data_IF_706698647791
#
_entry.id   IF_706698647791
#
_cell.length_a   1.000
_cell.length_b   1.000
_cell.length_c   1.000
_cell.angle_alpha   90.00
_cell.angle_beta   90.00
_cell.angle_gamma   90.00
#
_symmetry.space_group_name_H-M   'P 1'
#
loop_
_entity.id
_entity.type
_entity.pdbx_description
1 polymer ?
#
# COMPACT_ATOMS: atom_id res chain seq x y z
N UNK A 1 -56.80 28.93 -15.74
CA UNK A 1 -57.09 27.83 -17.53
C UNK A 1 -57.57 26.62 -17.04
N UNK A 2 -58.78 26.18 -17.57
CA UNK A 2 -58.87 24.64 -17.09
C UNK A 2 -58.37 23.73 -18.61
N UNK A 3 -57.93 22.62 -18.04
CA UNK A 3 -57.54 21.21 -19.06
C UNK A 3 -58.19 20.21 -17.99
N UNK A 4 -59.19 19.73 -18.47
CA UNK A 4 -60.26 18.71 -17.74
C UNK A 4 -59.74 17.79 -18.85
N UNK A 5 -59.41 16.49 -18.28
CA UNK A 5 -58.73 15.57 -19.82
C UNK A 5 -59.01 14.10 -19.22
N UNK A 6 -60.38 13.44 -19.08
CA UNK A 6 -61.14 12.46 -18.64
C UNK A 6 -61.03 11.67 -19.89
N UNK A 7 -59.83 9.91 -19.00
CA UNK A 7 -59.93 9.38 -20.06
C UNK A 7 -59.89 7.82 -19.08
N UNK A 8 -61.17 7.11 -19.55
CA UNK A 8 -61.49 5.79 -18.98
C UNK A 8 -61.04 4.77 -19.56
N UNK A 9 -60.24 3.72 -19.43
CA UNK A 9 -60.15 2.26 -20.03
C UNK A 9 -60.09 1.40 -18.97
N UNK A 10 -61.58 0.62 -19.30
CA UNK A 10 -61.79 -0.70 -18.67
C UNK A 10 -60.74 -1.96 -18.92
N UNK A 11 -60.27 -2.34 -17.94
CA UNK A 11 -60.69 -3.68 -18.18
C UNK A 11 -58.96 -4.28 -17.90
N UNK A 12 -58.63 -5.02 -17.10
CA UNK A 12 -58.20 -6.77 -16.92
C UNK A 12 -57.48 -6.76 -16.13
N UNK A 13 -57.53 -8.23 -15.29
CA UNK A 13 -56.57 -8.39 -13.83
C UNK A 13 -54.88 -8.62 -13.92
N UNK A 14 -54.64 -7.89 -13.19
CA UNK A 14 -53.21 -8.21 -12.90
C UNK A 14 -53.20 -8.44 -11.49
N UNK A 15 -52.31 -9.62 -11.42
CA UNK A 15 -52.03 -10.36 -9.92
C UNK A 15 -51.06 -9.19 -9.00
N UNK A 16 -51.75 -8.68 -7.95
CA UNK A 16 -50.79 -7.88 -6.73
C UNK A 16 -50.18 -8.92 -6.40
N UNK A 17 -49.16 -9.46 -6.67
CA UNK A 17 -47.53 -9.68 -5.52
C UNK A 17 -47.22 -8.90 -4.34
N UNK A 18 -46.98 -9.21 -3.42
CA UNK A 18 -46.75 -8.69 -2.56
C UNK A 18 -45.33 -8.10 -2.61
N UNK A 19 -44.96 -6.81 -2.84
CA UNK A 19 -43.54 -6.15 -2.62
C UNK A 19 -43.39 -6.52 -1.41
N UNK A 20 -42.48 -6.89 -1.23
CA UNK A 20 -41.23 -7.31 0.39
C UNK A 20 -40.95 -5.85 -0.04
N UNK A 21 -41.46 -4.63 0.66
CA UNK A 21 -40.22 -4.02 1.31
C UNK A 21 -39.13 -4.27 1.91
N UNK A 22 -37.56 -4.22 1.48
CA UNK A 22 -36.55 -4.67 1.69
C UNK A 22 -36.67 -3.51 2.73
N UNK A 23 -36.66 -3.52 3.91
CA UNK A 23 -36.02 -2.33 4.70
C UNK A 23 -34.48 -2.56 4.65
N UNK A 24 -33.66 -1.58 3.96
CA UNK A 24 -32.61 -0.89 3.84
C UNK A 24 -32.55 -0.88 5.41
N UNK A 25 -31.99 -1.99 5.79
CA UNK A 25 -31.10 -1.36 7.29
C UNK A 25 -29.93 -0.32 7.34
N UNK A 26 -30.46 0.92 7.63
CA UNK A 26 -30.21 2.63 7.54
C UNK A 26 -28.78 2.08 8.83
N UNK A 27 -27.70 1.57 8.17
CA UNK A 27 -26.29 1.34 9.71
C UNK A 27 -26.32 2.56 10.10
N UNK A 28 -26.81 2.53 10.92
CA UNK A 28 -26.31 4.09 12.54
C UNK A 28 -25.25 4.25 12.33
N UNK A 29 -24.48 5.51 12.27
CA UNK A 29 -23.85 6.32 11.66
C UNK A 29 -22.62 5.89 13.00
N UNK A 30 -21.68 4.98 12.48
CA UNK A 30 -20.36 4.63 12.68
C UNK A 30 -19.82 6.08 13.56
N UNK A 31 -19.76 5.86 14.82
CA UNK A 31 -18.81 6.72 15.73
C UNK A 31 -17.20 7.41 14.97
N UNK A 32 -17.12 8.48 14.66
CA UNK A 32 -15.98 8.72 13.57
C UNK A 32 -14.70 8.39 14.86
N UNK A 33 -13.88 8.05 14.48
CA UNK A 33 -12.85 8.12 15.21
C UNK A 33 -11.60 8.62 15.09
N UNK A 34 -11.18 9.34 15.82
CA UNK A 34 -9.38 10.19 15.62
C UNK A 34 -8.45 9.36 15.81
N UNK A 35 -7.70 10.01 15.12
CA UNK A 35 -6.09 8.98 15.83
C UNK A 35 -5.09 10.27 16.54
N UNK A 36 -3.98 9.72 16.78
CA UNK A 36 -3.24 11.17 17.72
C UNK A 36 -1.82 10.23 17.49
N UNK A 37 -0.90 10.56 16.29
CA UNK A 37 0.42 9.47 15.84
C UNK A 37 1.66 10.46 16.53
N UNK A 38 2.17 9.69 16.74
CA UNK A 38 3.46 9.59 17.48
C UNK A 38 4.65 8.65 17.05
N UNK A 39 5.64 8.82 17.32
CA UNK A 39 6.77 7.92 17.29
C UNK A 39 7.06 7.74 15.62
N UNK A 40 6.57 8.62 15.09
CA UNK A 40 6.67 7.82 13.54
C UNK A 40 8.35 8.22 12.68
N UNK A 41 8.05 6.71 12.37
CA UNK A 41 9.42 6.48 11.79
C UNK A 41 9.45 6.28 10.13
N UNK A 42 9.93 7.06 9.29
CA UNK A 42 9.76 6.98 7.78
C UNK A 42 11.55 6.62 7.19
N UNK A 43 11.53 5.52 6.29
CA UNK A 43 12.64 5.05 6.35
C UNK A 43 12.54 4.04 5.02
N UNK A 44 13.63 3.77 4.15
CA UNK A 44 13.36 3.10 2.78
C UNK A 44 14.66 1.89 3.81
N UNK A 45 13.94 0.53 2.99
CA UNK A 45 14.09 -0.22 3.57
C UNK A 45 14.65 -1.47 1.99
N UNK A 46 15.94 -1.97 2.25
CA UNK A 46 15.88 -3.24 1.39
C UNK A 46 15.28 -4.48 1.81
N UNK A 47 14.63 -4.74 0.54
CA UNK A 47 13.98 -6.19 1.09
C UNK A 47 14.42 -7.11 -0.18
N UNK A 48 14.90 -6.76 -0.95
CA UNK A 48 15.54 -8.41 -2.22
C UNK A 48 16.89 -7.90 -2.62
N UNK A 49 18.02 -8.25 -2.64
CA UNK A 49 19.23 -8.45 -3.77
C UNK A 49 19.60 -9.54 -4.49
N UNK A 50 19.75 -9.23 -5.52
CA UNK A 50 20.96 -10.07 -6.48
C UNK A 50 21.78 -10.58 -6.13
N UNK A 51 22.49 -11.93 -6.78
CA UNK A 51 23.76 -11.69 -7.18
C UNK A 51 24.18 -10.92 -8.28
N UNK A 52 26.04 -11.11 -7.70
CA UNK A 52 26.45 -10.12 -9.04
C UNK A 52 26.43 -10.79 -9.97
N UNK A 53 26.42 -10.33 -10.99
CA UNK A 53 26.43 -10.78 -12.29
C UNK A 53 27.41 -9.78 -13.14
N UNK A 54 28.49 -10.18 -13.95
CA UNK A 54 29.44 -9.53 -15.12
C UNK A 54 28.58 -9.81 -16.04
N UNK A 55 28.34 -8.21 -16.85
CA UNK A 55 27.66 -8.43 -17.67
C UNK A 55 28.76 -7.34 -19.39
N UNK A 56 28.20 -7.76 -20.83
CA UNK A 56 28.51 -7.06 -21.62
C UNK A 56 27.69 -5.98 -22.21
N UNK A 57 28.49 -4.92 -22.89
CA UNK A 57 27.22 -3.80 -22.97
C UNK A 57 25.88 -4.50 -23.69
N UNK A 58 25.22 -4.03 -23.28
CA UNK A 58 23.83 -4.17 -24.46
C UNK A 58 23.46 -5.23 -23.95
N UNK A 59 24.00 -6.39 -23.27
CA UNK A 59 23.21 -7.74 -22.40
C UNK A 59 22.20 -7.48 -21.78
N UNK A 60 21.27 -8.46 -21.52
CA UNK A 60 19.92 -8.53 -20.88
C UNK A 60 19.87 -9.14 -20.00
N UNK A 61 19.69 -8.67 -18.62
CA UNK A 61 19.30 -9.99 -17.65
C UNK A 61 17.75 -9.87 -16.60
N UNK A 62 17.54 -11.23 -16.00
CA UNK A 62 16.40 -11.21 -15.36
C UNK A 62 17.35 -12.01 -13.96
N UNK A 63 17.60 -11.09 -13.19
CA UNK A 63 18.07 -11.40 -11.11
C UNK A 63 17.50 -12.71 -11.04
N UNK A 64 17.66 -13.47 -10.64
CA UNK A 64 17.49 -14.73 -9.30
C UNK A 64 17.95 -13.31 -8.08
N UNK A 65 16.39 -13.25 -7.46
CA UNK A 65 16.56 -12.40 -6.28
C UNK A 65 16.54 -13.30 -4.76
N UNK A 66 17.25 -12.34 -3.89
CA UNK A 66 17.49 -13.25 -2.54
C UNK A 66 16.80 -12.66 -2.04
N UNK A 67 15.36 -12.94 -0.97
CA UNK A 67 14.66 -12.41 -0.04
C UNK A 67 15.17 -11.93 0.92
N UNK A 68 15.57 -10.73 1.44
CA UNK A 68 16.15 -9.88 2.34
C UNK A 68 14.64 -9.64 3.81
N UNK A 69 14.02 -9.45 3.28
CA UNK A 69 12.75 -8.97 4.50
C UNK A 69 11.55 -8.95 3.38
N UNK A 70 10.00 -9.40 4.28
CA UNK A 70 8.78 -9.96 4.05
C UNK A 70 8.17 -8.77 5.30
N UNK A 71 6.75 -8.16 4.33
CA UNK A 71 6.56 -7.57 5.17
C UNK A 71 4.88 -7.77 4.62
N UNK A 72 4.08 -7.21 5.68
CA UNK A 72 2.57 -6.69 5.58
C UNK A 72 1.88 -5.66 6.20
N UNK A 73 1.45 -4.71 5.47
CA UNK A 73 0.70 -3.76 6.12
C UNK A 73 -0.32 -3.73 7.07
N UNK A 74 -0.22 -3.51 8.71
CA UNK A 74 -0.82 -4.00 9.54
C UNK A 74 -1.36 -3.06 10.50
N UNK A 75 -2.04 -3.29 11.77
CA UNK A 75 -2.30 -2.43 13.03
C UNK A 75 -2.46 -3.52 14.06
N UNK A 76 -1.91 -2.87 15.05
CA UNK A 76 -2.15 -4.08 16.28
C UNK A 76 -1.87 -3.32 17.21
N UNK A 77 -2.08 -3.88 18.58
CA UNK A 77 -2.53 -3.14 19.69
C UNK A 77 -4.22 -3.21 19.83
N UNK A 78 -4.78 -2.18 20.07
CA UNK A 78 -6.22 -2.05 20.48
C UNK A 78 -7.45 -2.14 19.25
N UNK A 79 -7.93 -3.13 19.79
CA UNK A 79 -8.78 -3.79 18.36
C UNK A 79 -9.89 -2.32 17.89
N UNK A 80 -9.56 -2.62 16.58
CA UNK A 80 -10.70 -1.48 15.96
C UNK A 80 -11.56 -2.23 15.28
N UNK A 81 -12.81 -1.64 14.77
CA UNK A 81 -13.23 -1.83 14.15
C UNK A 81 -13.26 -1.98 12.39
N UNK A 82 -12.21 -1.04 12.63
CA UNK A 82 -12.07 -0.29 10.88
C UNK A 82 -10.71 -0.15 10.62
N UNK A 83 -9.61 -1.34 10.85
CA UNK A 83 -8.38 -1.10 11.03
C UNK A 83 -7.65 -0.40 9.86
N UNK A 84 -8.84 -0.51 8.71
CA UNK A 84 -8.03 0.81 7.57
C UNK A 84 -8.22 2.18 7.48
N UNK A 85 -8.96 2.64 8.57
CA UNK A 85 -9.18 3.79 8.57
C UNK A 85 -7.58 4.83 9.76
N UNK A 86 -7.02 3.64 10.49
CA UNK A 86 -6.00 4.10 10.83
C UNK A 86 -5.07 4.28 9.73
N UNK A 87 -4.62 3.04 8.39
CA UNK A 87 -3.46 3.52 7.64
C UNK A 87 -4.00 4.55 6.82
N UNK A 88 -5.04 5.16 6.74
CA UNK A 88 -5.32 6.27 6.02
C UNK A 88 -5.70 7.50 7.07
N UNK A 89 -5.46 7.64 7.87
CA UNK A 89 -5.59 8.38 9.08
C UNK A 89 -3.48 8.69 8.82
N UNK A 90 -2.79 7.44 9.11
CA UNK A 90 -1.63 7.99 9.10
C UNK A 90 -1.20 8.28 7.69
N UNK A 91 -1.40 7.95 6.45
CA UNK A 91 -0.84 8.47 5.32
C UNK A 91 -1.83 10.13 5.17
N UNK A 92 -2.53 10.34 5.77
CA UNK A 92 -3.16 12.00 5.73
C UNK A 92 -2.10 12.48 6.72
N UNK A 93 -1.66 12.05 7.61
CA UNK A 93 -0.78 12.80 8.68
C UNK A 93 0.70 12.91 7.97
N UNK A 94 1.11 12.02 7.25
CA UNK A 94 2.52 12.55 6.25
C UNK A 94 2.01 12.88 5.21
N UNK A 95 0.80 12.68 4.54
CA UNK A 95 0.51 13.51 3.06
C UNK A 95 0.83 12.53 2.20
N UNK A 96 0.59 10.79 2.30
CA UNK A 96 0.79 10.41 1.31
C UNK A 96 0.03 9.20 1.73
N UNK A 97 0.06 8.21 -0.10
CA UNK A 97 -0.61 6.95 0.40
C UNK A 97 0.30 6.24 0.69
N UNK A 98 -0.74 5.55 1.62
CA UNK A 98 0.25 3.74 2.25
C UNK A 98 -0.91 2.62 2.28
N UNK A 99 -0.21 1.81 1.61
CA UNK A 99 -0.86 0.47 1.40
C UNK A 99 -1.66 -0.08 2.27
N UNK A 100 -2.84 -0.74 1.73
CA UNK A 100 -4.10 -0.85 2.44
C UNK A 100 -3.55 -1.88 3.48
N UNK A 101 -4.21 -2.07 4.53
CA UNK A 101 -3.86 -3.23 5.35
C UNK A 101 -4.36 -4.86 4.33
N UNK A 102 -3.14 -5.91 4.92
CA UNK A 102 -2.76 -6.95 4.36
C UNK A 102 -2.24 -6.99 3.09
N UNK A 103 -1.92 -5.45 2.25
CA UNK A 103 -0.43 -5.45 1.39
C UNK A 103 0.39 -5.96 1.86
N UNK A 104 0.97 -6.53 0.94
CA UNK A 104 2.48 -7.11 1.02
C UNK A 104 3.53 -6.12 0.85
N UNK A 105 4.78 -6.41 1.22
CA UNK A 105 5.93 -5.90 0.21
C UNK A 105 6.03 -6.59 -1.48
N UNK A 106 6.06 -5.39 -2.27
CA UNK A 106 6.19 -5.55 -3.60
C UNK A 106 7.28 -6.80 -3.45
N UNK A 107 6.89 -7.93 -3.88
CA UNK A 107 7.14 -9.31 -4.62
C UNK A 107 7.67 -9.27 -5.69
N UNK A 108 7.59 -8.58 -6.25
CA UNK A 108 7.65 -7.60 -7.77
C UNK A 108 8.32 -6.41 -8.32
N UNK A 109 9.43 -6.20 -7.72
CA UNK A 109 10.47 -5.29 -8.32
C UNK A 109 10.87 -6.00 -9.75
N UNK A 110 11.00 -4.95 -10.90
CA UNK A 110 11.05 -5.18 -12.16
C UNK A 110 11.50 -6.87 -12.53
N UNK A 111 11.02 -7.94 -12.21
CA UNK A 111 11.33 -9.20 -13.09
C UNK A 111 10.98 -8.88 -14.33
N UNK A 112 11.76 -7.95 -14.76
CA UNK A 112 12.13 -8.02 -16.24
C UNK A 112 13.39 -7.56 -16.99
N UNK A 113 13.31 -7.78 -18.64
CA UNK A 113 14.81 -7.99 -18.86
C UNK A 113 15.21 -6.29 -18.07
N UNK A 114 16.28 -6.27 -17.80
CA UNK A 114 17.32 -4.79 -17.39
C UNK A 114 18.08 -4.93 -18.14
N UNK A 115 18.02 -4.08 -19.14
CA UNK A 115 19.02 -3.38 -19.92
C UNK A 115 20.32 -2.56 -19.74
N UNK A 116 21.63 -2.73 -19.81
CA UNK A 116 22.88 -2.23 -18.99
C UNK A 116 23.43 -1.68 -20.38
N UNK A 117 23.50 0.06 -19.74
CA UNK A 117 24.41 0.72 -21.30
C UNK A 117 25.92 0.55 -20.84
N UNK A 118 26.30 0.23 -20.15
CA UNK A 118 28.34 -0.51 -20.29
C UNK A 118 28.42 -2.11 -19.68
N UNK A 119 29.64 -2.48 -20.09
CA UNK A 119 30.15 -3.71 -19.31
C UNK A 119 30.39 -3.41 -18.07
N UNK A 120 30.08 -4.37 -17.27
CA UNK A 120 30.54 -4.63 -15.56
C UNK A 120 29.81 -5.62 -15.16
N UNK A 121 29.96 -5.31 -13.85
CA UNK A 121 29.79 -6.33 -12.58
C UNK A 121 28.58 -5.81 -11.97
N UNK A 122 27.24 -6.17 -12.21
CA UNK A 122 25.92 -5.61 -11.90
C UNK A 122 24.87 -6.54 -10.59
N UNK A 123 24.44 -5.62 -9.89
CA UNK A 123 23.16 -6.03 -8.94
C UNK A 123 22.03 -5.59 -9.21
N UNK A 124 21.08 -5.84 -8.99
CA UNK A 124 19.38 -6.15 -8.90
C UNK A 124 19.59 -5.79 -7.68
N UNK A 125 18.41 -5.08 -7.37
CA UNK A 125 18.24 -4.64 -5.95
C UNK A 125 16.61 -4.35 -5.85
N UNK A 126 15.46 -4.41 -4.61
CA UNK A 126 14.11 -4.20 -4.38
C UNK A 126 14.38 -3.72 -3.01
N UNK A 127 13.89 -2.59 -3.02
CA UNK A 127 13.12 -2.15 -1.46
C UNK A 127 11.87 -2.00 -1.52
N UNK A 128 11.43 -1.20 -0.42
CA UNK A 128 10.11 -0.56 0.21
C UNK A 128 10.55 0.68 0.15
N UNK A 129 10.36 1.88 -0.53
CA UNK A 129 10.25 3.21 -0.52
C UNK A 129 9.62 3.66 0.81
N UNK A 130 9.94 4.54 1.70
CA UNK A 130 9.08 4.72 2.54
C UNK A 130 8.14 3.93 3.42
N UNK A 131 8.92 2.88 4.20
CA UNK A 131 8.34 1.95 5.02
C UNK A 131 8.24 2.96 6.23
N UNK A 132 6.25 3.26 6.65
CA UNK A 132 6.09 4.02 7.57
C UNK A 132 5.92 3.16 9.10
N UNK A 133 6.48 2.92 10.27
CA UNK A 133 6.26 2.65 11.64
C UNK A 133 5.67 3.80 12.49
N UNK A 134 4.37 3.24 12.93
CA UNK A 134 4.12 4.64 14.21
C UNK A 134 2.97 4.21 14.32
N UNK A 135 3.56 5.40 16.13
CA UNK A 135 2.12 4.18 17.09
C UNK A 135 0.97 5.36 16.89
N UNK A 136 -0.05 5.13 17.60
CA UNK A 136 -1.17 6.31 17.96
C UNK A 136 -2.05 5.96 18.97
N UNK A 137 -2.64 6.53 19.34
CA UNK A 137 -3.67 6.59 20.57
C UNK A 137 -5.06 6.78 19.85
N UNK A 138 -6.43 5.93 19.75
CA UNK A 138 -7.40 6.23 19.22
C UNK A 138 -8.38 6.30 20.22
N UNK A 139 -9.30 7.61 19.53
CA UNK A 139 -10.87 8.23 20.45
C UNK A 139 -11.77 7.94 19.74
N UNK A 140 -12.92 7.57 20.07
CA UNK A 140 -13.89 7.06 19.12
C UNK A 140 -14.97 8.15 20.16
N UNK A 141 -16.38 8.71 19.12
CA UNK A 141 -17.35 9.50 19.82
C UNK A 141 -16.80 9.58 21.27
N UNK A 142 -15.65 10.69 21.51
CA UNK A 142 -15.20 11.36 23.03
C UNK A 142 -14.67 10.77 23.66
N UNK A 143 -14.57 9.05 23.76
CA UNK A 143 -13.78 8.11 24.68
C UNK A 143 -12.85 7.38 23.98
N UNK A 144 -11.63 7.55 24.45
CA UNK A 144 -9.90 7.09 24.50
C UNK A 144 -10.40 5.34 24.66
N UNK A 145 -9.86 4.67 23.21
CA UNK A 145 -10.39 3.32 23.22
C UNK A 145 -9.20 2.42 23.66
N UNK A 146 -7.89 3.44 23.04
CA UNK A 146 -6.68 2.55 23.67
C UNK A 146 -5.25 2.87 22.39
N UNK A 147 -4.08 2.48 22.95
CA UNK A 147 -3.14 2.86 21.75
C UNK A 147 -2.96 1.43 21.22
N UNK A 148 -2.52 1.66 19.73
CA UNK A 148 -1.88 0.28 18.76
C UNK A 148 -0.71 1.07 18.13
N UNK A 149 -0.77 0.25 17.26
CA UNK A 149 1.10 0.57 16.21
C UNK A 149 0.31 0.13 15.02
N UNK A 150 1.05 1.00 14.07
CA UNK A 150 0.84 0.29 12.29
C UNK A 150 2.07 0.46 11.83
N UNK A 151 2.21 -0.30 11.08
CA UNK A 151 3.01 -0.29 9.64
C UNK A 151 2.87 -0.38 8.14
N UNK A 152 2.98 0.58 7.57
CA UNK A 152 2.90 0.23 6.05
C UNK A 152 3.86 1.12 5.50
N UNK A 153 3.41 1.59 4.22
CA UNK A 153 4.40 2.18 3.02
C UNK A 153 3.82 2.46 2.25
N UNK A 154 4.84 3.71 1.25
CA UNK A 154 4.03 4.00 0.09
C UNK A 154 4.28 2.79 -1.15
N UNK A 155 2.86 2.68 -1.81
CA UNK A 155 2.32 1.68 -2.84
C UNK A 155 3.33 2.61 -3.84
N UNK A 156 4.25 1.62 -4.69
CA UNK A 156 5.09 1.38 -5.90
C UNK A 156 6.37 0.56 -5.95
N UNK A 157 6.26 0.35 -7.31
CA UNK A 157 7.65 -0.30 -7.23
C UNK A 157 9.38 0.16 -7.20
N UNK A 158 9.79 0.09 -5.74
CA UNK A 158 11.14 0.57 -5.75
C UNK A 158 12.41 -0.15 -5.63
N UNK A 159 13.04 0.17 -6.44
CA UNK A 159 14.42 -0.89 -7.06
C UNK A 159 15.08 -0.18 -7.66
N UNK A 160 15.79 -0.98 -8.05
CA UNK A 160 17.78 -0.11 -9.02
C UNK A 160 18.41 -1.30 -9.31
N UNK A 161 19.45 -0.62 -10.20
CA UNK A 161 20.85 -1.41 -10.52
C UNK A 161 21.81 -0.99 -9.82
N UNK A 162 22.71 -1.31 -9.04
CA UNK A 162 24.06 -1.30 -8.65
C UNK A 162 25.08 -1.72 -9.91
N UNK A 163 26.09 -0.73 -9.94
CA UNK A 163 27.32 -1.63 -10.48
C UNK A 163 28.22 -1.41 -9.37
N UNK A 164 28.80 -2.56 -9.29
CA UNK A 164 29.93 -3.11 -8.76
C UNK A 164 31.21 -2.35 -8.76
N UNK A 165 31.98 -1.75 -7.91
CA UNK A 165 33.38 -1.01 -7.42
C UNK A 165 33.21 0.63 -8.24
N UNK A 166 31.75 0.67 -8.79
CA UNK A 166 31.52 2.00 -9.12
C UNK A 166 30.99 2.78 -7.55
N UNK A 167 31.90 4.20 -7.04
CA UNK A 167 30.57 4.75 -6.25
C UNK A 167 29.47 5.14 -7.05
N UNK A 168 28.49 4.99 -5.70
CA UNK A 168 27.23 5.70 -6.50
C UNK A 168 26.85 7.13 -6.11
N UNK A 169 27.73 7.63 -5.64
CA UNK A 169 27.86 8.77 -5.73
C UNK A 169 26.70 9.10 -4.67
N UNK A 170 25.80 10.33 -4.78
CA UNK A 170 24.83 10.39 -4.02
C UNK A 170 23.45 9.93 -3.90
N UNK A 171 23.85 8.76 -4.37
CA UNK A 171 22.49 7.80 -4.59
C UNK A 171 22.06 6.87 -3.25
N UNK A 172 20.91 6.47 -3.01
CA UNK A 172 20.76 6.16 -1.83
C UNK A 172 21.11 5.16 -1.69
N UNK A 173 21.06 5.00 0.04
CA UNK A 173 21.92 4.34 1.21
C UNK A 173 21.64 3.03 0.79
N UNK A 174 20.25 3.01 0.25
CA UNK A 174 19.98 1.17 -0.04
C UNK A 174 20.77 0.66 -1.20
N UNK A 175 21.15 1.59 -2.26
CA UNK A 175 22.11 0.45 -3.36
C UNK A 175 23.47 0.64 -2.71
N UNK A 176 24.13 1.59 -1.70
CA UNK A 176 25.16 1.17 -1.16
C UNK A 176 25.41 -0.47 -0.07
N UNK A 177 24.12 -0.50 0.57
CA UNK A 177 23.69 -1.50 1.25
C UNK A 177 23.52 -2.70 0.35
N UNK A 178 22.77 -2.79 -0.55
CA UNK A 178 22.54 -3.64 -1.92
C UNK A 178 24.08 -4.17 -2.12
N UNK A 179 24.81 -3.29 -2.52
CA UNK A 179 26.46 -3.40 -3.03
C UNK A 179 27.53 -4.45 -2.02
N UNK A 180 27.44 -3.96 -0.98
CA UNK A 180 27.52 -4.68 0.35
C UNK A 180 27.87 -5.59 0.46
N UNK A 181 26.36 -6.30 0.02
CA UNK A 181 25.47 -7.44 0.25
C UNK A 181 26.30 -8.82 -1.06
N UNK A 182 26.58 -8.12 -1.83
CA UNK A 182 26.58 -8.77 -2.94
C UNK A 182 27.33 -8.76 -4.13
N UNK A 183 28.89 -7.79 -3.98
CA UNK A 183 29.88 -7.72 -4.53
C UNK A 183 31.35 -8.31 -4.07
#
# INVERSE_FOLDING_TARGET
MRMIVTAAVTGAGILVFPSASAATAVSAPQKACTFTWFNIDDRDVLTAVSEAKTLAKGETWVPSMQVLRSGVAQVTGVKLDQPQAAITSLGEQIRRPLAPIGGTYPSRGRHGENSFGGAGRYVVYQMVSRLVDADFVVECGGKRLGAGHATSWQPGDAGGTAQCGVKTGDKTRIADLALRLAC
#
